data_IF_421478940874
#
_entry.id   IF_421478940874
#
_cell.length_a   1.000
_cell.length_b   1.000
_cell.length_c   1.000
_cell.angle_alpha   90.00
_cell.angle_beta   90.00
_cell.angle_gamma   90.00
#
_symmetry.space_group_name_H-M   'P 1'
#
loop_
_entity.id
_entity.type
_entity.pdbx_description
1 polymer ?
#
# COMPACT_ATOMS: atom_id res chain seq x y z
N UNK A 1 7.07 0.93 -2.57
CA UNK A 1 5.97 1.10 -2.94
C UNK A 1 5.67 2.26 -4.34
N UNK A 2 5.59 1.76 -5.28
CA UNK A 2 5.50 3.15 -6.42
C UNK A 2 6.93 3.57 -6.48
N UNK A 3 8.03 3.33 -6.31
CA UNK A 3 9.26 3.81 -6.09
C UNK A 3 9.45 4.79 -5.09
N UNK A 4 8.35 4.92 -3.92
CA UNK A 4 8.30 5.51 -3.10
C UNK A 4 8.84 4.16 -1.57
N UNK A 5 10.10 4.56 -1.02
CA UNK A 5 10.40 3.60 0.39
C UNK A 5 9.47 3.57 1.50
N UNK A 6 9.31 2.70 1.95
CA UNK A 6 8.29 2.03 3.01
C UNK A 6 9.49 1.56 3.69
N UNK A 7 9.35 2.37 5.21
CA UNK A 7 10.55 1.81 5.73
C UNK A 7 9.90 0.37 7.18
N UNK A 8 8.45 0.63 7.05
CA UNK A 8 8.19 -0.32 7.98
C UNK A 8 7.03 -1.50 6.73
N UNK A 9 6.97 -2.38 6.20
CA UNK A 9 6.68 -2.78 5.23
C UNK A 9 5.97 -3.86 5.58
N UNK A 10 5.45 -4.12 7.06
CA UNK A 10 4.39 -5.24 7.57
C UNK A 10 3.69 -4.82 8.79
N UNK A 11 2.77 -5.37 9.04
CA UNK A 11 2.04 -4.99 10.12
C UNK A 11 2.31 -6.48 10.89
N UNK A 12 1.71 -6.37 12.25
CA UNK A 12 2.03 -7.43 13.57
C UNK A 12 2.93 -7.82 13.14
N UNK A 13 4.48 -7.42 13.78
CA UNK A 13 5.44 -8.15 13.25
C UNK A 13 6.00 -9.25 12.27
N UNK A 14 5.26 -8.61 10.97
CA UNK A 14 5.74 -9.39 10.06
C UNK A 14 4.48 -10.60 9.49
N UNK A 15 3.50 -10.81 10.31
CA UNK A 15 2.31 -11.37 9.98
C UNK A 15 1.45 -11.45 8.64
N UNK A 16 1.20 -9.83 8.35
CA UNK A 16 0.70 -9.35 7.27
C UNK A 16 1.96 -8.43 6.55
N UNK A 17 1.37 -8.04 5.51
CA UNK A 17 2.10 -7.13 4.50
C UNK A 17 1.66 -5.86 4.53
N UNK A 18 2.20 -4.24 4.91
CA UNK A 18 1.88 -3.51 4.70
C UNK A 18 1.01 -2.51 4.23
N UNK A 19 1.09 -3.15 2.84
CA UNK A 19 0.15 -2.95 1.72
C UNK A 19 -0.94 -4.27 1.52
N UNK A 20 -2.30 -3.47 1.11
CA UNK A 20 -3.55 -4.24 0.87
C UNK A 20 -3.67 -5.19 -0.54
N UNK A 21 -3.53 -5.93 -0.37
CA UNK A 21 -3.47 -6.93 -1.89
C UNK A 21 -4.38 -6.82 -2.72
N UNK A 22 -5.24 -6.45 -2.46
CA UNK A 22 -6.68 -5.73 -3.03
C UNK A 22 -6.23 -4.50 -4.22
N UNK A 23 -5.32 -3.64 -3.46
CA UNK A 23 -4.38 -2.55 -4.51
C UNK A 23 -3.34 -3.30 -5.32
N UNK A 24 -2.25 -4.38 -5.26
CA UNK A 24 -1.59 -4.49 -5.96
C UNK A 24 -1.78 -4.89 -7.25
N UNK A 25 -0.86 -4.62 -8.31
CA UNK A 25 -0.67 -5.58 -9.25
C UNK A 25 0.43 -6.47 -9.85
N UNK A 26 1.80 -6.15 -8.47
CA UNK A 26 3.13 -7.09 -8.54
C UNK A 26 4.03 -6.86 -7.47
N UNK A 27 4.35 -7.49 -7.04
CA UNK A 27 5.28 -8.30 -6.31
C UNK A 27 6.59 -8.49 -6.75
N UNK A 28 7.74 -8.30 -7.19
CA UNK A 28 9.03 -8.30 -7.34
C UNK A 28 10.16 -8.43 -6.56
N UNK A 29 10.93 -9.59 -6.15
CA UNK A 29 11.88 -9.30 -5.65
C UNK A 29 13.30 -9.61 -6.04
N UNK A 30 14.26 -8.65 -5.57
CA UNK A 30 16.02 -8.41 -5.99
C UNK A 30 16.55 -9.02 -4.89
N UNK A 31 17.17 -10.16 -4.82
CA UNK A 31 18.12 -10.89 -3.94
C UNK A 31 19.30 -10.54 -4.77
N UNK A 32 19.94 -9.99 -4.87
CA UNK A 32 21.39 -9.74 -5.38
C UNK A 32 21.58 -8.85 -6.21
N UNK A 33 21.46 -9.04 -7.38
CA UNK A 33 21.64 -7.80 -8.81
C UNK A 33 20.73 -6.97 -8.68
N UNK A 34 20.76 -5.50 -7.73
CA UNK A 34 19.69 -4.77 -7.49
C UNK A 34 19.89 -3.51 -8.64
N UNK A 35 18.68 -3.31 -9.14
CA UNK A 35 19.11 -2.40 -10.59
C UNK A 35 19.34 -0.98 -9.86
N UNK A 36 19.77 -0.29 -10.93
CA UNK A 36 20.73 0.79 -10.57
C UNK A 36 19.39 1.84 -10.07
N UNK A 37 18.26 1.78 -10.07
CA UNK A 37 17.28 2.82 -10.15
C UNK A 37 16.84 2.72 -8.22
N UNK A 38 17.21 1.60 -7.59
CA UNK A 38 17.10 1.10 -6.33
C UNK A 38 18.18 1.69 -5.35
N UNK A 39 18.91 2.66 -5.59
CA UNK A 39 20.23 3.25 -5.12
C UNK A 39 20.38 2.83 -3.69
N UNK A 40 21.07 3.14 -2.56
CA UNK A 40 21.47 2.70 -1.53
C UNK A 40 20.89 1.77 -0.56
N UNK A 41 20.93 0.34 -1.74
CA UNK A 41 20.52 -0.69 -0.58
C UNK A 41 21.58 -1.51 -0.51
N UNK A 42 22.16 -2.32 0.14
CA UNK A 42 22.78 -3.33 0.13
C UNK A 42 22.51 -4.96 0.29
N UNK A 43 21.08 -5.18 0.38
CA UNK A 43 20.51 -6.63 0.95
C UNK A 43 19.97 -7.10 -0.28
N UNK A 44 18.56 -6.53 -0.21
CA UNK A 44 17.18 -6.70 -1.18
C UNK A 44 16.59 -5.99 -1.22
N UNK A 45 15.88 -5.94 -2.20
CA UNK A 45 14.60 -4.93 -2.70
C UNK A 45 13.82 -5.53 -2.98
N UNK A 46 12.53 -5.11 -1.94
CA UNK A 46 10.90 -5.80 -2.41
C UNK A 46 9.94 -4.52 -3.10
N UNK A 47 9.89 -4.70 -4.67
CA UNK A 47 9.49 -3.99 -5.17
C UNK A 47 7.74 -3.59 -5.18
N UNK A 48 6.61 -2.94 -5.02
CA UNK A 48 5.36 -3.17 -4.56
C UNK A 48 4.62 -2.18 -5.55
N UNK A 49 4.44 -2.38 -7.12
CA UNK A 49 3.71 -2.21 -7.89
C UNK A 49 2.05 -1.50 -7.84
N UNK A 50 1.52 -1.07 -7.66
CA UNK A 50 -0.23 -1.07 -6.95
C UNK A 50 -0.48 -0.70 -8.24
N UNK A 51 -2.10 -1.42 -8.73
CA UNK A 51 -2.70 -0.73 -9.47
C UNK A 51 -3.14 0.47 -9.84
N UNK A 52 -3.04 0.26 -11.51
CA UNK A 52 -3.13 1.91 -12.11
C UNK A 52 -4.63 2.06 -12.04
N UNK A 53 -4.77 3.47 -12.09
CA UNK A 53 -6.53 3.80 -11.96
C UNK A 53 -6.72 3.53 -13.33
N UNK A 54 -7.89 2.97 -13.50
CA UNK A 54 -8.88 3.12 -14.67
C UNK A 54 -9.65 3.81 -14.90
N UNK A 55 -9.50 4.53 -16.12
CA UNK A 55 -10.51 6.08 -16.33
C UNK A 55 -11.61 5.85 -17.18
N UNK A 56 -11.98 4.01 -17.49
CA UNK A 56 -13.14 4.07 -18.23
C UNK A 56 -14.33 3.68 -17.40
N UNK A 57 -13.81 2.58 -16.19
CA UNK A 57 -14.89 2.25 -15.64
C UNK A 57 -14.80 2.21 -14.31
N UNK A 58 -16.09 2.61 -13.35
CA UNK A 58 -16.34 1.93 -11.86
C UNK A 58 -16.29 0.73 -11.48
N UNK A 59 -15.11 0.34 -11.03
CA UNK A 59 -14.82 -1.10 -10.21
C UNK A 59 -14.56 -0.80 -8.56
N UNK A 60 -15.20 -2.24 -7.93
CA UNK A 60 -14.70 -2.12 -6.71
C UNK A 60 -14.61 -4.07 -6.54
N UNK A 61 -13.81 -4.24 -5.81
CA UNK A 61 -13.56 -5.44 -4.72
C UNK A 61 -13.47 -5.10 -3.38
N UNK A 62 -14.56 -6.56 -2.42
CA UNK A 62 -13.83 -6.30 -1.30
C UNK A 62 -13.93 -8.08 -0.44
N UNK A 63 -13.22 -7.93 0.44
CA UNK A 63 -13.47 -9.34 1.36
C UNK A 63 -13.79 -8.96 2.48
N UNK A 64 -14.27 -10.26 3.77
CA UNK A 64 -14.20 -10.21 5.18
C UNK A 64 -14.19 -11.42 5.25
N UNK A 65 -12.67 -11.54 6.40
CA UNK A 65 -12.35 -12.58 6.82
C UNK A 65 -12.61 -12.32 8.11
N UNK A 66 -12.07 -13.34 8.92
CA UNK A 66 -12.07 -13.75 10.40
C UNK A 66 -11.14 -12.83 11.30
N UNK A 67 -10.26 -12.04 10.58
CA UNK A 67 -9.21 -11.11 11.18
C UNK A 67 -9.27 -9.52 10.41
N UNK A 68 -9.45 -9.82 9.06
CA UNK A 68 -9.27 -7.97 8.76
C UNK A 68 -10.24 -8.36 7.72
N UNK A 69 -10.98 -7.40 7.26
CA UNK A 69 -11.82 -7.10 6.63
C UNK A 69 -11.12 -5.82 5.32
N UNK A 70 -11.35 -6.05 3.86
CA UNK A 70 -10.31 -5.40 2.84
C UNK A 70 -11.66 -4.89 1.81
N UNK A 71 -11.59 -3.68 1.45
CA UNK A 71 -11.59 -2.50 0.56
C UNK A 71 -11.25 -2.05 -0.57
N UNK A 72 -11.55 -2.01 -1.71
CA UNK A 72 -11.02 -1.57 -2.86
C UNK A 72 -11.59 -1.10 -3.71
N UNK A 73 -11.75 0.16 -4.47
CA UNK A 73 -12.32 0.99 -5.28
C UNK A 73 -11.67 1.43 -6.73
N UNK A 74 -11.91 1.58 -7.34
CA UNK A 74 -11.87 2.64 -8.52
C UNK A 74 -12.49 3.31 -9.05
N UNK A 75 -12.00 4.62 -9.46
CA UNK A 75 -13.48 5.14 -9.41
C UNK A 75 -12.91 6.60 -10.95
N UNK A 76 -13.43 6.19 -11.61
CA UNK A 76 -12.83 7.58 -13.46
C UNK A 76 -13.91 8.51 -12.80
N UNK A 77 -12.64 10.00 -13.03
CA UNK A 77 -13.12 11.68 -12.35
C UNK A 77 -13.44 11.97 -13.70
N UNK A 78 -12.30 11.76 -14.46
CA UNK A 78 -12.56 12.19 -15.88
C UNK A 78 -12.41 10.84 -16.86
N UNK A 79 -13.67 10.64 -17.64
CA UNK A 79 -13.92 9.63 -18.96
C UNK A 79 -12.62 9.71 -19.92
N UNK A 80 -11.87 8.64 -19.59
CA UNK A 80 -10.65 8.54 -20.49
C UNK A 80 -9.41 9.56 -20.26
N UNK A 81 -9.19 10.07 -19.27
CA UNK A 81 -8.74 11.14 -18.66
C UNK A 81 -7.97 11.10 -17.24
N UNK A 82 -8.90 10.60 -16.30
CA UNK A 82 -8.41 11.12 -15.55
C UNK A 82 -8.64 9.96 -13.89
N UNK A 83 -8.52 9.10 -13.44
CA UNK A 83 -9.26 7.79 -12.06
C UNK A 83 -8.29 8.12 -10.92
N UNK A 84 -9.43 7.76 -9.74
CA UNK A 84 -8.65 7.67 -8.25
C UNK A 84 -8.93 5.81 -8.10
N UNK A 85 -7.70 5.57 -7.49
CA UNK A 85 -8.18 4.04 -6.75
C UNK A 85 -7.89 4.69 -5.50
N UNK A 86 -8.67 3.84 -4.70
CA UNK A 86 -8.55 3.81 -3.34
C UNK A 86 -8.64 2.19 -2.63
N UNK A 87 -7.82 2.14 -1.62
CA UNK A 87 -7.80 0.73 -0.68
C UNK A 87 -7.64 1.26 0.81
N UNK A 88 -8.61 0.23 1.40
CA UNK A 88 -8.89 0.30 2.70
C UNK A 88 -8.60 -1.40 3.64
N UNK A 89 -8.10 -0.61 4.37
CA UNK A 89 -8.11 -2.29 5.52
C UNK A 89 -7.95 -2.48 6.73
N UNK A 90 -8.57 -3.01 7.20
CA UNK A 90 -8.71 -2.85 8.91
C UNK A 90 -8.62 -4.15 9.55
N UNK A 91 -8.26 -4.04 10.66
CA UNK A 91 -8.29 -5.39 11.58
C UNK A 91 -9.46 -5.38 12.54
N UNK A 92 -9.92 -6.91 12.83
CA UNK A 92 -10.82 -6.75 14.21
C UNK A 92 -10.95 -7.97 14.84
N UNK A 93 -8.78 -8.12 15.11
CA UNK A 93 -8.57 -9.33 15.69
C UNK A 93 -8.66 -10.02 17.36
N UNK A 94 -9.24 -8.95 17.64
CA UNK A 94 -9.23 -8.79 19.51
C UNK A 94 -9.95 -9.76 20.11
N UNK A 95 -11.48 -9.99 19.41
CA UNK A 95 -12.11 -11.11 19.90
C UNK A 95 -11.79 -12.33 19.36
N UNK A 96 -10.39 -13.37 18.56
CA UNK A 96 -9.55 -14.03 18.67
C UNK A 96 -8.90 -14.30 19.94
N UNK A 97 -7.90 -13.31 20.57
CA UNK A 97 -7.61 -13.09 21.59
C UNK A 97 -7.80 -13.30 22.69
N UNK A 98 -9.43 -12.69 23.07
CA UNK A 98 -9.84 -13.24 23.51
C UNK A 98 -10.77 -14.28 24.24
N UNK A 99 -10.98 -15.19 22.90
CA UNK A 99 -11.07 -16.48 22.68
C UNK A 99 -10.52 -17.43 23.61
N UNK A 100 -8.94 -17.21 23.44
CA UNK A 100 -8.06 -18.06 23.90
C UNK A 100 -8.11 -18.45 25.05
N UNK A 101 -7.83 -19.96 25.47
CA UNK A 101 -7.31 -20.16 26.77
C UNK A 101 -6.22 -19.39 27.67
N UNK A 102 -5.37 -19.27 27.27
CA UNK A 102 -4.38 -18.24 27.61
C UNK A 102 -4.61 -16.76 28.40
N UNK A 103 -4.86 -16.52 29.42
CA UNK A 103 -5.07 -15.25 30.36
C UNK A 103 -3.96 -14.05 29.86
N UNK A 104 -2.63 -14.54 29.49
CA UNK A 104 -1.67 -13.45 28.73
C UNK A 104 -2.16 -12.54 27.26
N UNK A 105 -2.88 -14.19 26.74
CA UNK A 105 -3.08 -13.56 25.24
C UNK A 105 -4.44 -12.39 25.25
N UNK A 106 -5.32 -13.18 26.56
CA UNK A 106 -6.63 -12.15 26.78
C UNK A 106 -6.47 -10.58 26.90
N UNK A 107 -5.29 -10.65 27.72
CA UNK A 107 -4.96 -8.94 27.87
C UNK A 107 -4.15 -8.22 27.08
N UNK A 108 -3.60 -9.13 25.51
CA UNK A 108 -3.21 -8.64 24.58
C UNK A 108 -4.08 -8.08 23.41
N UNK A 109 -3.53 -7.10 23.06
CA UNK A 109 -4.69 -6.48 21.77
C UNK A 109 -3.87 -6.28 20.68
N UNK A 110 -4.00 -6.37 19.26
CA UNK A 110 -3.45 -5.95 17.87
C UNK A 110 -4.33 -6.01 17.07
N UNK A 111 -4.52 -5.13 16.50
CA UNK A 111 -4.97 -4.13 15.56
C UNK A 111 -3.94 -3.28 14.64
N UNK A 112 -4.68 -3.21 13.35
CA UNK A 112 -4.22 -1.85 12.75
C UNK A 112 -5.09 -1.86 11.74
N UNK A 113 -4.65 -0.53 10.54
CA UNK A 113 -5.36 -0.20 9.33
C UNK A 113 -4.53 0.38 8.64
N UNK A 114 -4.71 0.09 7.30
CA UNK A 114 -4.29 0.95 6.45
C UNK A 114 -5.66 1.49 5.30
N UNK A 115 -4.62 2.66 4.67
CA UNK A 115 -5.18 3.43 3.84
C UNK A 115 -4.60 3.35 2.44
N UNK A 116 -4.88 3.33 1.85
CA UNK A 116 -4.01 3.96 0.38
C UNK A 116 -5.10 4.67 -0.83
N UNK A 117 -4.34 5.37 -1.95
CA UNK A 117 -5.03 6.30 -2.74
C UNK A 117 -3.76 6.78 -3.92
N UNK A 118 -4.61 6.71 -4.97
CA UNK A 118 -3.49 7.32 -5.73
C UNK A 118 -4.94 7.48 -7.16
N UNK A 119 -4.14 8.77 -7.69
CA UNK A 119 -5.23 9.39 -8.88
C UNK A 119 -4.10 9.41 -9.55
N UNK A 120 -4.33 9.32 -11.15
CA UNK A 120 -4.07 9.21 -12.50
C UNK A 120 -4.86 10.95 -13.42
N UNK A 121 -3.63 11.22 -13.69
CA UNK A 121 -4.34 12.04 -14.69
C UNK A 121 -3.65 11.99 -16.06
N UNK A 122 -4.03 11.87 -17.24
CA UNK A 122 -3.66 12.31 -18.33
C UNK A 122 -3.89 13.82 -18.96
N UNK A 123 -2.43 14.89 -18.91
CA UNK A 123 -2.99 15.27 -19.24
C UNK A 123 -2.86 16.03 -21.04
N UNK A 124 -2.20 15.17 -21.41
CA UNK A 124 -2.43 15.10 -22.96
C UNK A 124 -1.10 13.44 -23.45
N UNK A 125 -1.47 12.61 -24.56
CA UNK A 125 -1.10 11.81 -24.82
C UNK A 125 0.61 11.42 -24.36
N UNK A 126 1.34 12.67 -24.28
CA UNK A 126 2.91 12.65 -23.57
C UNK A 126 2.93 13.08 -22.10
N UNK A 127 1.94 13.59 -20.95
CA UNK A 127 1.67 13.72 -20.23
C UNK A 127 1.14 12.99 -19.78
N UNK A 128 1.76 12.52 -18.16
CA UNK A 128 0.78 11.94 -17.01
C UNK A 128 0.82 12.55 -15.77
N UNK A 129 0.50 12.55 -15.00
CA UNK A 129 0.66 12.85 -13.52
C UNK A 129 0.25 12.16 -12.79
N UNK A 130 0.64 11.92 -11.55
CA UNK A 130 0.28 10.24 -10.90
C UNK A 130 0.41 11.09 -9.26
N UNK A 131 0.06 11.04 -8.37
CA UNK A 131 -0.49 11.33 -6.94
C UNK A 131 -0.86 10.33 -5.81
N UNK A 132 -0.19 9.99 -5.33
CA UNK A 132 -0.29 8.94 -4.30
C UNK A 132 0.08 9.24 -2.63
N UNK A 133 -0.95 8.66 -1.68
CA UNK A 133 -1.13 8.71 -0.50
C UNK A 133 -1.32 7.32 -0.04
N UNK A 134 -0.34 6.76 1.05
CA UNK A 134 -0.63 5.43 1.90
C UNK A 134 -0.52 5.98 3.47
N UNK A 135 -1.29 5.47 4.38
CA UNK A 135 -0.90 5.79 5.65
C UNK A 135 -1.69 4.39 6.04
N UNK A 136 -0.78 4.15 7.34
CA UNK A 136 -1.56 2.89 8.02
C UNK A 136 -0.84 3.23 9.84
N UNK A 137 -1.60 2.51 10.29
CA UNK A 137 -1.45 2.60 11.80
C UNK A 137 -1.46 1.40 12.28
N UNK A 138 -0.74 0.84 13.87
CA UNK A 138 0.01 -0.23 14.32
C UNK A 138 -0.32 0.02 15.70
N UNK A 139 -1.09 -0.95 16.25
CA UNK A 139 -0.91 -1.08 17.66
C UNK A 139 -0.99 -2.42 18.47
N UNK A 140 -0.23 -2.41 18.99
CA UNK A 140 0.15 -3.88 19.60
C UNK A 140 0.63 -3.73 21.11
N UNK A 141 -0.13 -4.26 21.65
CA UNK A 141 -0.19 -4.87 23.58
C UNK A 141 -0.03 -6.25 23.52
N UNK A 142 1.18 -6.49 23.95
CA UNK A 142 1.27 -7.97 24.84
C UNK A 142 1.09 -8.16 26.06
N UNK A 143 0.07 -8.70 27.07
CA UNK A 143 -0.15 -8.35 28.09
C UNK A 143 0.83 -7.44 28.82
N UNK A 144 1.94 -6.85 29.15
CA UNK A 144 2.72 -6.08 30.03
C UNK A 144 2.51 -5.14 29.31
N UNK A 145 2.32 -3.88 30.32
CA UNK A 145 2.18 -2.52 30.06
C UNK A 145 2.66 -1.40 29.31
N UNK A 146 3.54 -2.50 28.28
CA UNK A 146 4.04 -1.87 27.10
C UNK A 146 3.50 -1.99 25.57
N UNK A 147 2.55 -0.75 25.26
CA UNK A 147 1.92 -0.88 23.73
C UNK A 147 3.41 -0.06 23.04
N UNK A 148 3.08 -1.12 21.50
CA UNK A 148 3.83 -0.40 20.56
C UNK A 148 2.85 -0.15 19.78
N UNK A 149 3.37 1.26 19.37
CA UNK A 149 2.50 1.86 18.29
C UNK A 149 3.43 2.93 17.34
N UNK A 150 3.43 2.23 16.22
CA UNK A 150 3.66 3.03 14.98
C UNK A 150 3.18 3.71 13.56
N UNK A 151 3.21 4.39 13.71
CA UNK A 151 2.76 4.84 11.56
C UNK A 151 3.66 4.53 10.54
N UNK A 152 2.62 4.30 9.57
CA UNK A 152 4.06 4.75 8.10
C UNK A 152 2.98 5.99 7.29
N UNK A 153 3.51 6.93 6.92
CA UNK A 153 3.02 7.93 6.18
C UNK A 153 3.99 8.57 4.91
N UNK A 154 3.67 8.15 3.70
CA UNK A 154 4.12 7.79 2.12
C UNK A 154 3.16 8.85 1.30
N UNK A 155 3.84 10.31 0.67
CA UNK A 155 3.19 10.92 -0.26
C UNK A 155 4.19 10.55 -1.65
N UNK A 156 3.42 10.73 -2.88
CA UNK A 156 4.41 10.94 -3.81
C UNK A 156 3.51 11.46 -4.58
N UNK A 157 4.29 11.93 -5.83
CA UNK A 157 3.89 12.63 -6.77
C UNK A 157 4.87 12.24 -8.02
N UNK A 158 4.29 11.71 -9.07
CA UNK A 158 4.86 11.10 -10.36
C UNK A 158 4.44 12.25 -11.55
N UNK A 159 5.17 13.01 -12.08
CA UNK A 159 5.05 12.89 -13.44
C UNK A 159 6.04 12.23 -14.70
N UNK A 160 5.71 12.06 -15.61
CA UNK A 160 6.07 10.51 -16.26
C UNK A 160 5.59 11.92 -18.36
N UNK A 161 6.97 12.22 -18.73
CA UNK A 161 7.24 12.88 -20.04
C UNK A 161 7.65 11.47 -21.36
N UNK A 162 6.56 11.77 -22.44
CA UNK A 162 6.99 10.76 -23.03
C UNK A 162 7.44 11.97 -24.78
N UNK A 163 9.07 11.44 -24.97
CA UNK A 163 9.71 11.96 -25.83
C UNK A 163 9.38 11.71 -27.44
N UNK A 164 8.92 10.39 -27.06
CA UNK A 164 8.88 8.95 -28.25
C UNK A 164 8.27 7.70 -28.10
N UNK A 165 8.06 7.11 -28.79
CA UNK A 165 7.99 5.83 -28.38
C UNK A 165 8.74 5.17 -27.42
N UNK A 166 10.05 5.04 -27.41
CA UNK A 166 10.98 4.68 -26.99
C UNK A 166 11.83 5.32 -26.01
N UNK A 167 11.05 6.66 -25.75
CA UNK A 167 11.93 7.35 -24.68
C UNK A 167 11.06 8.08 -24.12
N UNK A 168 11.35 7.86 -22.22
CA UNK A 168 10.39 8.83 -21.65
C UNK A 168 11.34 9.51 -20.72
N UNK A 169 10.71 10.12 -20.02
CA UNK A 169 11.45 10.74 -18.05
C UNK A 169 10.42 10.47 -17.40
N UNK A 170 10.71 10.86 -16.14
CA UNK A 170 10.13 10.11 -15.29
C UNK A 170 10.25 11.21 -14.10
N UNK A 171 9.61 11.85 -13.30
CA UNK A 171 10.47 12.79 -12.38
C UNK A 171 9.23 12.74 -10.62
N UNK A 172 10.01 11.79 -10.06
CA UNK A 172 9.58 11.59 -8.89
C UNK A 172 9.51 12.57 -7.48
N UNK A 173 9.13 12.95 -6.86
CA UNK A 173 9.28 13.95 -5.65
C UNK A 173 8.10 12.96 -4.51
#
# INVERSE_FOLDING_TARGET
VDDISLYNPFHFLGFFSSVNPYSLKSVTIYKGSIPVEYGGRLSSVIDLKTKKPNNEKLSGEGGIGPVTSNLFVNVPVIKNKSAVIAGFRATYSDWILKSLKNEQLKKSSASFYDFFTKYNHEINENNSIQASLYYSDDKFKISSDSLLNYNNRLIGINWEHKYTKKMSSQLLL
#
